data_IF_057979288988
#
_entry.id   IF_057979288988
#
_cell.length_a   1.000
_cell.length_b   1.000
_cell.length_c   1.000
_cell.angle_alpha   90.00
_cell.angle_beta   90.00
_cell.angle_gamma   90.00
#
_symmetry.space_group_name_H-M   'P 1'
#
loop_
_entity.id
_entity.type
_entity.pdbx_description
1 polymer ?
#
# COMPACT_ATOMS: atom_id res chain seq x y z
N UNK A 1 -33.13 13.62 76.63
CA UNK A 1 -32.11 12.31 76.25
C UNK A 1 -32.96 11.68 74.66
N UNK A 2 -34.22 11.44 74.57
CA UNK A 2 -34.80 10.88 73.70
C UNK A 2 -34.60 11.54 72.50
N UNK A 3 -34.70 13.33 71.88
CA UNK A 3 -34.48 13.84 71.16
C UNK A 3 -33.02 13.98 70.51
N UNK A 4 -32.25 13.40 71.47
CA UNK A 4 -30.88 13.39 70.80
C UNK A 4 -30.01 12.05 69.90
N UNK A 5 -30.63 11.29 70.71
CA UNK A 5 -30.67 10.32 70.02
C UNK A 5 -31.45 10.01 68.70
N UNK A 6 -32.70 10.61 68.24
CA UNK A 6 -33.28 11.17 67.00
C UNK A 6 -32.57 11.62 65.88
N UNK A 7 -31.73 12.42 66.36
CA UNK A 7 -31.08 13.73 65.90
C UNK A 7 -29.67 12.66 65.10
N UNK A 8 -29.14 12.09 65.88
CA UNK A 8 -27.99 11.61 65.75
C UNK A 8 -28.12 10.51 64.90
N UNK A 9 -29.44 9.56 64.60
CA UNK A 9 -30.04 8.51 63.77
C UNK A 9 -30.57 9.24 62.54
N UNK A 10 -30.97 10.66 62.51
CA UNK A 10 -31.25 11.29 61.15
C UNK A 10 -30.25 11.65 60.94
N UNK A 11 -29.12 12.33 61.01
CA UNK A 11 -27.63 12.66 60.49
C UNK A 11 -26.78 11.69 60.50
N UNK A 12 -26.97 10.37 60.65
CA UNK A 12 -26.52 8.83 59.77
C UNK A 12 -27.09 9.01 58.56
N UNK A 13 -28.60 9.10 58.43
CA UNK A 13 -29.30 8.46 57.60
C UNK A 13 -28.93 9.37 56.25
N UNK A 14 -28.72 11.00 56.67
CA UNK A 14 -28.39 11.64 55.71
C UNK A 14 -26.82 11.37 55.10
N UNK A 15 -26.11 11.15 55.76
CA UNK A 15 -24.68 10.80 55.47
C UNK A 15 -24.75 9.86 54.90
N UNK A 16 -25.13 8.55 55.15
CA UNK A 16 -25.25 7.24 54.26
C UNK A 16 -26.04 7.67 52.88
N UNK A 17 -26.68 8.22 52.65
CA UNK A 17 -27.42 8.68 51.47
C UNK A 17 -26.56 9.56 50.27
N UNK A 18 -25.72 10.56 51.20
CA UNK A 18 -24.58 11.25 50.85
C UNK A 18 -23.80 10.20 50.23
N UNK A 19 -23.31 9.35 50.93
CA UNK A 19 -22.18 8.61 50.54
C UNK A 19 -22.54 7.89 49.39
N UNK A 20 -23.88 7.41 49.25
CA UNK A 20 -24.29 6.22 47.94
C UNK A 20 -24.96 7.01 46.83
N UNK A 21 -25.10 8.22 46.74
CA UNK A 21 -25.02 9.38 45.89
C UNK A 21 -23.36 10.06 45.23
N UNK A 22 -22.42 9.81 46.00
CA UNK A 22 -21.34 9.83 45.50
C UNK A 22 -20.60 8.50 44.57
N UNK A 23 -21.03 7.63 45.69
CA UNK A 23 -20.73 6.29 45.16
C UNK A 23 -21.73 6.18 43.26
N UNK A 24 -22.15 6.38 43.50
CA UNK A 24 -23.30 6.02 41.92
C UNK A 24 -22.63 7.17 41.18
N UNK A 25 -22.11 8.38 41.78
CA UNK A 25 -21.62 9.73 40.74
C UNK A 25 -20.47 8.81 40.43
N UNK A 26 -19.70 8.38 40.98
CA UNK A 26 -18.47 7.37 40.48
C UNK A 26 -18.73 6.79 39.87
N UNK A 27 -19.45 5.66 40.15
CA UNK A 27 -19.66 4.65 38.81
C UNK A 27 -20.15 5.28 37.52
N UNK A 28 -20.63 6.28 37.51
CA UNK A 28 -21.61 6.91 36.48
C UNK A 28 -20.27 7.43 35.60
N UNK A 29 -19.01 8.29 36.08
CA UNK A 29 -18.08 8.91 35.93
C UNK A 29 -17.03 7.76 35.28
N UNK A 30 -16.76 6.33 35.81
CA UNK A 30 -15.72 5.59 34.93
C UNK A 30 -16.31 4.86 34.23
N UNK A 31 -17.66 4.81 33.97
CA UNK A 31 -18.72 4.37 33.07
C UNK A 31 -18.42 5.50 31.42
N UNK A 32 -18.68 6.42 31.59
CA UNK A 32 -18.59 7.77 30.64
C UNK A 32 -16.90 7.55 30.22
N UNK A 33 -15.71 7.47 31.46
CA UNK A 33 -14.59 7.54 31.14
C UNK A 33 -14.01 6.37 29.72
N UNK A 34 -14.84 5.28 30.60
CA UNK A 34 -14.42 4.28 29.92
C UNK A 34 -14.80 4.07 28.64
N UNK A 35 -16.16 4.62 28.13
CA UNK A 35 -16.68 4.49 27.15
C UNK A 35 -16.04 5.17 25.94
N UNK A 36 -15.78 6.29 26.71
CA UNK A 36 -14.98 7.54 25.82
C UNK A 36 -13.47 7.12 25.36
N UNK A 37 -12.71 6.40 26.11
CA UNK A 37 -11.45 5.64 26.23
C UNK A 37 -11.70 3.84 24.99
N UNK A 38 -12.84 3.85 25.00
CA UNK A 38 -12.51 2.78 24.22
C UNK A 38 -12.11 2.99 23.10
N UNK A 39 -11.22 2.00 22.81
CA UNK A 39 -10.76 2.69 20.66
C UNK A 39 -11.58 2.54 20.49
N UNK A 40 -11.96 3.18 19.29
CA UNK A 40 -12.93 3.15 18.26
C UNK A 40 -12.38 2.66 17.42
N UNK A 41 -12.36 1.04 17.35
CA UNK A 41 -11.76 0.44 16.44
C UNK A 41 -13.05 0.68 15.28
N UNK A 42 -12.54 0.95 14.00
CA UNK A 42 -13.78 1.62 12.74
C UNK A 42 -14.34 2.77 13.20
N UNK A 43 -13.50 3.39 13.12
CA UNK A 43 -13.85 4.89 13.33
C UNK A 43 -13.60 5.02 11.79
N UNK A 44 -14.51 6.70 11.26
CA UNK A 44 -14.39 6.43 9.90
C UNK A 44 -12.32 6.72 9.14
N UNK A 45 -12.33 7.78 10.10
CA UNK A 45 -10.92 7.98 9.98
C UNK A 45 -9.90 6.92 10.11
N UNK A 46 -10.02 5.95 10.54
CA UNK A 46 -9.18 4.66 10.77
C UNK A 46 -9.67 3.46 9.63
N UNK A 47 -11.17 3.50 8.77
CA UNK A 47 -11.58 3.18 7.89
C UNK A 47 -10.48 4.01 6.92
N UNK A 48 -10.67 5.35 6.52
CA UNK A 48 -10.30 5.98 5.54
C UNK A 48 -8.76 5.48 5.68
N UNK A 49 -8.05 5.65 6.59
CA UNK A 49 -6.42 5.13 6.61
C UNK A 49 -6.26 3.75 5.97
N UNK A 50 -6.86 2.88 6.39
CA UNK A 50 -6.60 2.10 6.26
C UNK A 50 -6.84 1.59 4.76
N UNK A 51 -7.97 2.06 4.25
CA UNK A 51 -8.15 2.29 2.28
C UNK A 51 -7.13 2.86 1.99
N UNK A 52 -6.92 3.69 2.61
CA UNK A 52 -5.97 4.63 1.53
C UNK A 52 -4.25 3.79 1.40
N UNK A 53 -4.33 3.26 2.84
CA UNK A 53 -3.09 2.14 2.77
C UNK A 53 -3.21 1.05 2.06
N UNK A 54 -4.26 0.14 1.97
CA UNK A 54 -4.66 -0.58 0.60
C UNK A 54 -4.16 -0.15 -0.55
N UNK A 55 -4.78 1.05 -1.18
CA UNK A 55 -4.27 1.96 -2.14
C UNK A 55 -3.27 2.05 -2.91
N UNK A 56 -2.27 2.26 -1.86
CA UNK A 56 -0.79 2.38 -1.86
C UNK A 56 -0.14 1.06 -1.67
N UNK A 57 -0.59 -0.07 -1.22
CA UNK A 57 0.03 -0.80 -1.20
C UNK A 57 -0.49 -1.46 -2.69
N UNK A 58 -0.87 -1.68 -3.21
CA UNK A 58 -1.95 -1.92 -4.16
C UNK A 58 -1.10 -1.07 -5.59
N UNK A 59 -0.85 0.26 -5.61
CA UNK A 59 -0.26 0.46 -6.46
C UNK A 59 1.30 0.64 -6.36
N UNK A 60 1.96 0.51 -5.81
CA UNK A 60 3.65 -0.32 -5.12
C UNK A 60 3.90 -2.20 -5.96
N UNK A 61 2.76 -2.76 -5.45
CA UNK A 61 3.00 -3.97 -6.37
C UNK A 61 2.19 -3.53 -7.89
N UNK A 62 1.71 -3.11 -8.18
CA UNK A 62 1.61 -2.92 -9.92
C UNK A 62 3.06 -2.38 -10.40
N UNK A 63 3.44 -1.13 -9.58
CA UNK A 63 4.94 -0.64 -10.03
C UNK A 63 6.26 -2.05 -9.94
N UNK A 64 6.15 -2.54 -8.92
CA UNK A 64 6.97 -4.03 -8.81
C UNK A 64 6.96 -4.87 -9.75
N UNK A 65 5.89 -5.61 -10.26
CA UNK A 65 5.36 -6.25 -11.25
C UNK A 65 5.94 -5.95 -12.92
N UNK A 66 5.49 -4.73 -12.90
CA UNK A 66 5.69 -3.82 -14.08
C UNK A 66 7.35 -4.05 -14.50
N UNK A 67 8.01 -3.61 -13.58
CA UNK A 67 9.66 -3.93 -13.33
C UNK A 67 9.91 -5.10 -14.08
N UNK A 68 9.44 -6.18 -13.00
CA UNK A 68 9.87 -7.63 -13.01
C UNK A 68 9.55 -7.62 -14.83
N UNK A 69 8.85 -7.38 -14.76
CA UNK A 69 8.28 -7.85 -16.28
C UNK A 69 9.15 -6.99 -17.05
N UNK A 70 9.31 -5.94 -17.08
CA UNK A 70 10.17 -4.96 -17.95
C UNK A 70 11.79 -5.91 -17.87
N UNK A 71 12.05 -6.22 -16.58
CA UNK A 71 13.72 -6.84 -16.62
C UNK A 71 13.57 -8.05 -17.16
N UNK A 72 12.18 -9.55 -16.83
CA UNK A 72 12.12 -10.48 -17.74
C UNK A 72 12.70 -9.77 -19.21
N UNK A 73 12.00 -9.34 -20.10
CA UNK A 73 11.98 -8.69 -21.48
C UNK A 73 13.30 -8.72 -21.64
N UNK A 74 13.98 -8.02 -21.03
CA UNK A 74 15.24 -7.30 -21.10
C UNK A 74 16.09 -8.25 -21.26
N UNK A 75 15.76 -9.20 -20.27
CA UNK A 75 17.38 -10.60 -20.32
C UNK A 75 16.40 -11.22 -21.01
N UNK A 76 14.94 -11.92 -21.65
CA UNK A 76 14.96 -12.47 -22.79
C UNK A 76 15.52 -12.03 -23.71
N UNK A 77 15.39 -10.09 -24.29
CA UNK A 77 16.11 -9.97 -25.45
C UNK A 77 17.49 -10.29 -25.13
N UNK A 78 18.15 -9.87 -24.17
CA UNK A 78 19.86 -9.96 -23.70
C UNK A 78 19.92 -12.09 -24.37
N UNK A 79 19.29 -12.82 -23.66
CA UNK A 79 19.60 -13.97 -24.20
C UNK A 79 19.64 -14.26 -25.78
N UNK A 80 18.09 -13.45 -26.33
CA UNK A 80 18.42 -13.41 -27.63
C UNK A 80 19.38 -13.25 -28.27
N UNK A 81 19.77 -11.69 -28.42
CA UNK A 81 21.08 -11.45 -28.65
C UNK A 81 22.08 -12.52 -28.37
N UNK A 82 22.36 -12.83 -27.18
CA UNK A 82 23.55 -13.83 -27.44
C UNK A 82 23.14 -14.64 -27.88
N UNK A 83 21.93 -15.68 -28.06
CA UNK A 83 21.81 -16.75 -29.10
C UNK A 83 22.24 -16.63 -30.80
N UNK A 84 21.59 -15.98 -30.96
CA UNK A 84 21.96 -15.08 -32.05
C UNK A 84 23.83 -15.06 -32.40
N UNK A 85 24.40 -14.02 -31.58
CA UNK A 85 25.67 -13.69 -31.73
C UNK A 85 26.77 -15.39 -31.68
N UNK A 86 26.25 -16.19 -30.91
CA UNK A 86 26.62 -17.56 -30.96
C UNK A 86 26.63 -18.17 -31.99
N UNK A 87 25.24 -18.11 -32.69
CA UNK A 87 24.72 -18.77 -34.35
C UNK A 87 25.78 -18.16 -35.21
N UNK A 88 25.94 -16.99 -34.74
CA UNK A 88 26.62 -16.10 -36.16
C UNK A 88 28.26 -16.37 -35.67
N UNK A 89 28.54 -16.82 -34.63
CA UNK A 89 30.03 -17.02 -34.77
C UNK A 89 30.14 -18.55 -34.80
N UNK A 90 29.33 -19.39 -35.10
CA UNK A 90 29.62 -20.88 -35.02
C UNK A 90 29.58 -20.94 -36.64
N UNK A 91 28.99 -20.05 -37.67
CA UNK A 91 28.50 -20.36 -38.75
C UNK A 91 29.75 -19.94 -39.39
N UNK A 92 30.67 -18.19 -38.65
CA UNK A 92 31.74 -17.99 -38.95
C UNK A 92 32.83 -19.40 -39.28
N UNK A 93 32.61 -19.61 -37.85
CA UNK A 93 33.60 -20.97 -37.21
C UNK A 93 33.95 -22.43 -38.42
N UNK A 94 32.15 -22.34 -38.85
CA UNK A 94 32.13 -23.47 -40.38
C UNK A 94 32.79 -23.05 -41.38
N UNK A 95 33.32 -21.33 -41.82
CA UNK A 95 33.63 -21.42 -42.80
C UNK A 95 32.72 -20.40 -43.73
N UNK A 96 31.71 -19.98 -43.14
CA UNK A 96 31.34 -19.13 -43.54
C UNK A 96 31.55 -17.34 -43.47
N UNK A 97 31.29 -17.12 -44.92
CA UNK A 97 31.65 -15.73 -44.72
C UNK A 97 30.70 -14.48 -43.61
N UNK A 98 31.03 -13.46 -43.22
CA UNK A 98 30.12 -12.84 -41.73
C UNK A 98 28.43 -12.37 -42.16
N UNK A 99 28.81 -12.29 -44.04
CA UNK A 99 27.69 -11.48 -44.21
C UNK A 99 26.59 -12.75 -44.19
N UNK A 100 26.97 -13.53 -44.84
CA UNK A 100 26.40 -15.03 -44.93
C UNK A 100 25.94 -15.93 -43.83
N UNK A 101 26.58 -16.04 -43.00
CA UNK A 101 26.66 -16.16 -41.33
C UNK A 101 25.75 -15.38 -40.30
N UNK A 102 25.24 -13.99 -40.96
CA UNK A 102 24.67 -12.79 -40.66
C UNK A 102 23.24 -13.24 -41.22
N UNK A 103 23.00 -13.73 -42.42
CA UNK A 103 21.80 -14.27 -43.08
C UNK A 103 21.44 -15.33 -42.71
N UNK A 104 22.30 -16.12 -43.19
CA UNK A 104 21.60 -17.76 -42.13
C UNK A 104 21.00 -17.67 -40.61
N UNK A 105 21.74 -16.83 -40.47
CA UNK A 105 21.39 -16.61 -38.60
C UNK A 105 19.41 -15.56 -38.45
N UNK A 106 19.59 -14.49 -39.50
CA UNK A 106 18.26 -14.29 -39.69
C UNK A 106 17.53 -14.86 -40.25
N UNK A 107 17.67 -16.17 -41.42
CA UNK A 107 16.27 -17.21 -41.78
C UNK A 107 16.11 -18.03 -40.15
N UNK A 108 17.26 -18.29 -39.68
CA UNK A 108 17.06 -19.28 -38.19
C UNK A 108 15.92 -18.77 -37.51
N UNK A 109 16.58 -17.42 -36.99
CA UNK A 109 15.91 -16.96 -35.85
C UNK A 109 15.09 -15.53 -36.35
N UNK A 110 14.93 -15.79 -37.29
CA UNK A 110 14.06 -14.57 -37.47
C UNK A 110 14.71 -13.10 -37.99
N UNK A 111 14.63 -12.22 -38.34
CA UNK A 111 14.81 -11.01 -38.02
C UNK A 111 15.41 -10.22 -37.02
N UNK A 112 16.13 -9.25 -36.43
CA UNK A 112 16.48 -8.57 -35.47
C UNK A 112 15.19 -7.58 -35.35
N UNK A 113 14.34 -7.76 -34.54
CA UNK A 113 13.55 -6.89 -34.30
C UNK A 113 13.71 -6.27 -33.41
N UNK A 114 15.21 -5.08 -33.42
CA UNK A 114 15.09 -4.34 -32.56
C UNK A 114 14.26 -3.22 -32.13
N UNK A 115 14.07 -3.74 -30.50
CA UNK A 115 12.78 -3.17 -29.93
C UNK A 115 13.45 -1.84 -29.97
N UNK A 116 12.69 -0.74 -30.36
CA UNK A 116 13.04 0.55 -29.77
C UNK A 116 13.40 0.73 -28.42
N UNK A 117 14.90 1.37 -28.20
CA UNK A 117 15.24 1.46 -26.94
C UNK A 117 13.94 2.35 -26.36
N UNK A 118 13.45 1.68 -25.57
CA UNK A 118 12.12 2.34 -24.52
C UNK A 118 13.03 3.01 -23.67
N UNK A 119 12.80 4.72 -24.67
CA UNK A 119 13.57 6.05 -23.96
C UNK A 119 12.58 5.92 -22.43
N UNK A 120 13.83 6.31 -21.21
CA UNK A 120 13.20 5.88 -19.83
C UNK A 120 12.54 6.85 -19.33
N UNK A 121 10.92 6.67 -18.93
CA UNK A 121 10.09 7.57 -19.03
C UNK A 121 10.06 8.27 -17.78
N UNK A 122 10.42 9.43 -18.14
CA UNK A 122 10.56 10.53 -16.62
C UNK A 122 9.50 10.80 -16.06
N UNK A 123 10.04 10.00 -14.51
CA UNK A 123 8.85 10.11 -13.54
C UNK A 123 8.42 11.76 -13.31
N UNK A 124 9.11 12.64 -14.36
CA UNK A 124 8.41 14.24 -13.87
C UNK A 124 7.29 14.56 -14.91
N UNK A 125 6.77 13.41 -15.43
CA UNK A 125 5.57 14.05 -16.00
C UNK A 125 4.40 13.50 -15.35
N UNK A 126 4.00 14.05 -14.72
CA UNK A 126 3.14 13.79 -13.70
C UNK A 126 1.79 14.35 -14.67
N UNK A 127 0.76 12.81 -15.31
CA UNK A 127 -0.44 13.46 -15.77
C UNK A 127 -1.11 14.72 -14.68
N UNK A 128 -1.12 15.89 -15.45
CA UNK A 128 -1.53 17.13 -14.97
C UNK A 128 -3.47 16.73 -14.87
N UNK A 129 -3.52 16.43 -13.42
CA UNK A 129 -5.20 16.04 -13.00
C UNK A 129 -5.57 17.33 -13.28
N UNK A 130 -6.72 17.41 -14.99
CA UNK A 130 -7.55 18.51 -14.82
C UNK A 130 -8.86 18.41 -13.63
N UNK A 131 -8.12 19.39 -12.43
CA UNK A 131 -9.45 19.88 -11.57
C UNK A 131 -10.38 19.67 -12.40
N UNK A 132 -11.76 19.74 -12.11
CA UNK A 132 -13.17 20.26 -12.41
C UNK A 132 -13.36 21.83 -11.48
N UNK A 133 -13.60 22.29 -12.46
CA UNK A 133 -14.12 23.80 -11.53
C UNK A 133 -15.32 23.99 -10.98
N UNK A 134 -15.12 24.46 -9.66
CA UNK A 134 -15.84 24.75 -8.68
C UNK A 134 -16.48 26.21 -8.94
N UNK A 135 -18.13 26.15 -9.69
CA UNK A 135 -18.46 27.27 -9.46
C UNK A 135 -19.13 27.55 -8.10
N UNK A 136 -18.72 28.64 -8.02
CA UNK A 136 -19.49 29.59 -6.72
C UNK A 136 -20.92 29.53 -6.58
#
# INVERSE_FOLDING_TARGET
MASQTTAEIQMNHDRLDTDNRMVDANIALINALSQGLAPTANSPEQISLQNHQIRLDVQLREVEVARARAALAAEEASGAAFARARMVQDFIGSGLAPAEALEMTNQILGPVLLAPPQTPVDPSQTPVDPSPPYDE
#
